data_IF_409225342129
#
_entry.id   IF_409225342129
#
_cell.length_a   1.000
_cell.length_b   1.000
_cell.length_c   1.000
_cell.angle_alpha   90.00
_cell.angle_beta   90.00
_cell.angle_gamma   90.00
#
_symmetry.space_group_name_H-M   'P 1'
#
loop_
_entity.id
_entity.type
_entity.pdbx_description
1 polymer ?
#
# COMPACT_ATOMS: atom_id res chain seq x y z
N UNK A 1 48.73 -116.05 30.59
CA UNK A 1 48.52 -115.34 31.79
C UNK A 1 48.86 -113.78 31.46
N UNK A 2 47.46 -113.30 31.10
CA UNK A 2 47.96 -111.72 31.51
C UNK A 2 46.90 -110.74 30.72
N UNK A 3 45.73 -110.64 31.27
CA UNK A 3 44.13 -110.37 31.32
C UNK A 3 44.91 -108.55 30.83
N UNK A 4 44.54 -107.77 29.72
CA UNK A 4 44.27 -106.20 29.83
C UNK A 4 42.91 -106.02 29.31
N UNK A 5 42.59 -105.11 30.82
CA UNK A 5 40.69 -104.70 30.70
C UNK A 5 40.92 -103.24 29.90
N UNK A 6 39.98 -103.23 29.31
CA UNK A 6 40.11 -101.93 28.49
C UNK A 6 39.30 -101.18 29.37
N UNK A 7 40.12 -100.15 29.64
CA UNK A 7 39.33 -98.67 30.30
C UNK A 7 38.25 -97.84 29.11
N UNK A 8 36.91 -97.93 29.28
CA UNK A 8 36.30 -96.91 28.73
C UNK A 8 36.21 -95.78 29.64
N UNK A 9 36.80 -94.38 29.09
CA UNK A 9 36.62 -93.54 29.14
C UNK A 9 35.19 -92.66 28.82
N UNK A 10 34.32 -92.38 29.61
CA UNK A 10 33.05 -91.76 29.69
C UNK A 10 33.26 -89.95 29.94
N UNK A 11 33.80 -89.31 29.04
CA UNK A 11 33.55 -88.03 28.33
C UNK A 11 32.22 -87.43 28.83
N UNK A 12 31.62 -86.96 29.98
CA UNK A 12 30.49 -86.00 30.47
C UNK A 12 30.68 -84.16 29.83
N UNK A 13 30.02 -84.24 28.65
CA UNK A 13 29.81 -82.43 28.54
C UNK A 13 29.61 -82.41 28.90
N UNK A 14 30.06 -80.96 29.78
CA UNK A 14 29.28 -80.42 30.48
C UNK A 14 29.09 -78.59 29.80
N UNK A 15 27.52 -78.93 29.23
CA UNK A 15 27.29 -77.98 28.41
C UNK A 15 27.77 -76.65 29.25
N UNK A 16 28.33 -75.59 29.04
CA UNK A 16 27.97 -73.97 29.57
C UNK A 16 27.28 -73.43 29.06
N UNK A 17 26.24 -72.49 29.96
CA UNK A 17 25.17 -71.86 28.77
C UNK A 17 25.93 -70.48 28.53
N UNK A 18 26.21 -70.66 27.32
CA UNK A 18 26.79 -69.00 26.40
C UNK A 18 26.12 -68.07 26.88
N UNK A 19 26.57 -67.68 27.78
CA UNK A 19 26.27 -66.33 28.43
C UNK A 19 25.89 -65.61 27.45
N UNK A 20 24.70 -65.08 27.00
CA UNK A 20 24.31 -64.16 25.51
C UNK A 20 25.49 -62.57 26.18
N UNK A 21 26.49 -62.21 25.63
CA UNK A 21 27.32 -60.61 25.67
C UNK A 21 26.19 -60.09 24.82
N UNK A 22 25.41 -59.36 26.39
CA UNK A 22 24.78 -58.34 25.84
C UNK A 22 25.86 -57.24 24.77
N UNK A 23 25.76 -56.39 23.53
CA UNK A 23 26.39 -55.75 23.14
C UNK A 23 26.52 -54.84 23.74
N UNK A 24 27.67 -54.78 24.50
CA UNK A 24 28.00 -53.41 24.68
C UNK A 24 28.64 -52.19 24.02
N UNK A 25 26.92 -51.33 23.86
CA UNK A 25 26.77 -49.59 23.02
C UNK A 25 26.87 -49.05 23.72
N UNK A 26 27.29 -47.48 23.38
CA UNK A 26 27.91 -46.29 23.88
C UNK A 26 25.97 -46.05 24.42
N UNK A 27 24.84 -46.79 24.41
CA UNK A 27 23.84 -46.09 25.30
C UNK A 27 22.95 -47.31 26.11
N UNK A 28 24.21 -48.48 26.23
CA UNK A 28 23.57 -49.40 27.64
C UNK A 28 24.35 -49.10 28.78
N UNK A 29 23.22 -49.88 29.39
CA UNK A 29 23.26 -49.15 31.10
C UNK A 29 23.14 -47.75 31.18
N UNK A 30 22.31 -47.00 30.21
CA UNK A 30 22.03 -45.77 30.91
C UNK A 30 22.81 -44.88 30.43
N UNK A 31 24.05 -45.01 30.06
CA UNK A 31 25.32 -44.11 29.76
C UNK A 31 25.00 -43.47 28.55
N UNK A 32 25.01 -42.20 27.85
CA UNK A 32 24.82 -41.28 26.92
C UNK A 32 23.26 -41.81 26.55
N UNK A 33 22.40 -42.10 26.85
CA UNK A 33 20.98 -42.28 26.45
C UNK A 33 20.29 -41.05 26.12
N UNK A 34 20.56 -39.16 26.78
CA UNK A 34 20.14 -38.45 26.11
C UNK A 34 20.53 -37.98 24.93
N UNK A 35 21.47 -38.19 23.78
CA UNK A 35 21.24 -38.40 22.63
C UNK A 35 20.00 -38.83 21.87
N UNK A 36 19.79 -39.92 22.10
CA UNK A 36 18.62 -40.57 21.81
C UNK A 36 16.99 -40.58 22.86
N UNK A 37 17.16 -39.59 23.69
CA UNK A 37 15.36 -38.90 24.05
C UNK A 37 14.86 -38.07 23.73
N UNK A 38 15.06 -37.32 22.59
CA UNK A 38 14.36 -36.18 22.38
C UNK A 38 13.48 -37.17 21.22
N UNK A 39 11.97 -36.73 20.84
CA UNK A 39 11.04 -36.98 20.15
C UNK A 39 11.84 -37.09 18.76
N UNK A 40 12.30 -36.40 17.56
CA UNK A 40 12.77 -37.14 16.73
C UNK A 40 14.07 -37.20 16.90
N UNK A 41 14.30 -39.08 16.42
CA UNK A 41 16.17 -38.87 16.56
C UNK A 41 16.50 -38.58 14.86
N UNK A 42 17.67 -38.62 15.00
CA UNK A 42 18.56 -38.48 13.64
C UNK A 42 18.52 -40.17 12.90
N UNK A 43 17.86 -40.52 11.63
CA UNK A 43 18.06 -41.58 11.11
C UNK A 43 19.60 -42.16 10.86
N UNK A 44 20.47 -41.37 10.87
CA UNK A 44 21.70 -42.17 11.52
C UNK A 44 22.07 -42.64 12.41
N UNK A 45 21.13 -42.41 13.59
CA UNK A 45 22.17 -42.99 14.69
C UNK A 45 21.41 -44.89 14.71
N UNK A 46 20.89 -45.38 14.00
CA UNK A 46 20.50 -46.69 13.22
C UNK A 46 21.81 -47.50 12.89
N UNK A 47 22.86 -46.44 12.58
CA UNK A 47 24.04 -46.81 11.81
C UNK A 47 25.30 -46.99 12.85
N UNK A 48 24.82 -46.79 13.99
CA UNK A 48 25.99 -46.73 15.35
C UNK A 48 26.51 -45.38 15.31
N UNK A 49 26.88 -45.62 16.69
CA UNK A 49 28.06 -44.29 17.23
C UNK A 49 29.14 -44.27 16.50
N UNK A 50 29.50 -45.24 16.07
CA UNK A 50 30.91 -45.40 15.46
C UNK A 50 30.70 -44.78 13.54
N UNK A 51 29.42 -44.95 12.97
CA UNK A 51 29.42 -43.75 11.63
C UNK A 51 30.06 -42.54 11.68
N UNK A 52 29.86 -41.74 12.84
CA UNK A 52 30.29 -40.70 12.73
C UNK A 52 31.55 -40.19 14.05
N UNK A 53 31.66 -41.24 15.11
CA UNK A 53 32.45 -41.30 15.72
C UNK A 53 33.50 -41.98 15.99
N UNK A 54 35.17 -41.89 16.27
CA UNK A 54 36.16 -42.22 16.57
C UNK A 54 36.80 -42.12 17.76
N UNK A 55 36.70 -43.35 18.78
CA UNK A 55 37.41 -43.57 20.00
C UNK A 55 38.96 -43.25 19.46
N UNK A 56 39.81 -42.26 20.02
CA UNK A 56 41.00 -42.20 20.10
C UNK A 56 41.66 -42.55 21.19
N UNK A 57 40.73 -42.58 22.30
CA UNK A 57 41.45 -42.87 23.72
C UNK A 57 40.29 -43.85 24.74
N UNK A 58 42.11 -45.05 25.14
CA UNK A 58 40.88 -45.95 25.55
C UNK A 58 40.29 -45.47 27.32
N UNK A 59 40.73 -44.08 27.86
CA UNK A 59 40.26 -43.65 29.31
C UNK A 59 38.46 -43.66 29.57
N UNK A 60 38.06 -43.92 28.78
CA UNK A 60 36.14 -43.64 28.71
C UNK A 60 35.74 -44.94 29.90
N UNK A 61 35.19 -44.88 30.65
CA UNK A 61 34.17 -43.49 30.63
C UNK A 61 34.89 -42.54 31.88
N UNK A 62 36.52 -43.26 31.84
CA UNK A 62 37.01 -42.10 33.66
C UNK A 62 37.48 -40.48 32.89
N UNK A 63 37.86 -40.49 31.54
CA UNK A 63 38.42 -39.81 31.11
C UNK A 63 37.70 -38.29 30.97
N UNK A 64 37.97 -36.92 30.51
CA UNK A 64 37.56 -36.05 30.55
C UNK A 64 36.40 -35.58 29.18
N UNK A 65 36.40 -36.23 28.39
CA UNK A 65 34.74 -36.49 27.49
C UNK A 65 35.88 -35.91 25.93
N UNK A 66 37.23 -36.24 25.44
CA UNK A 66 38.17 -35.87 24.47
C UNK A 66 38.44 -37.33 24.35
N UNK A 67 38.00 -38.13 24.66
CA UNK A 67 38.18 -39.79 23.81
C UNK A 67 37.68 -40.20 22.84
N UNK A 68 36.62 -39.32 21.63
CA UNK A 68 36.42 -39.47 21.26
C UNK A 68 36.32 -38.31 20.08
N UNK A 69 36.39 -38.30 18.74
CA UNK A 69 36.59 -37.44 17.30
C UNK A 69 35.90 -37.41 16.71
N UNK A 70 35.38 -36.72 15.63
CA UNK A 70 34.67 -36.94 14.57
C UNK A 70 35.16 -37.81 13.41
N UNK A 71 34.65 -39.05 12.42
CA UNK A 71 36.13 -39.79 11.60
C UNK A 71 36.49 -39.32 10.70
N UNK A 72 35.51 -37.95 9.96
CA UNK A 72 35.54 -37.17 9.16
C UNK A 72 35.80 -35.67 9.84
N UNK A 73 36.10 -34.45 8.71
CA UNK A 73 35.85 -33.34 8.68
C UNK A 73 33.97 -32.94 9.22
N UNK A 74 33.49 -32.18 9.58
CA UNK A 74 32.12 -31.71 9.79
C UNK A 74 31.17 -31.82 8.92
N UNK A 75 31.54 -31.23 8.12
CA UNK A 75 30.51 -31.01 6.74
C UNK A 75 31.14 -31.66 5.84
N UNK A 76 31.89 -32.46 5.90
CA UNK A 76 32.33 -34.18 4.68
C UNK A 76 31.36 -34.98 5.34
N UNK A 77 31.19 -35.23 6.78
CA UNK A 77 30.54 -36.24 7.30
C UNK A 77 29.05 -36.44 6.78
N UNK A 78 28.44 -35.15 6.94
CA UNK A 78 27.11 -34.64 6.50
C UNK A 78 26.98 -35.20 5.13
N UNK A 79 27.85 -34.70 3.72
CA UNK A 79 28.02 -34.63 2.77
C UNK A 79 28.00 -36.37 2.26
N UNK A 80 28.43 -36.95 2.90
CA UNK A 80 27.71 -38.70 2.94
C UNK A 80 26.68 -39.04 3.10
N UNK A 81 25.92 -38.61 3.78
CA UNK A 81 25.03 -39.17 3.25
C UNK A 81 23.75 -37.81 3.10
N UNK A 82 24.36 -36.79 2.53
CA UNK A 82 23.30 -35.03 2.44
C UNK A 82 23.25 -34.81 1.38
N UNK A 83 22.73 -34.17 0.39
CA UNK A 83 22.77 -33.30 -0.63
C UNK A 83 24.07 -32.46 -0.67
N UNK A 84 25.34 -32.15 -0.94
CA UNK A 84 25.95 -31.00 -1.31
C UNK A 84 25.39 -30.25 -1.69
N UNK A 85 25.75 -28.53 -1.67
CA UNK A 85 25.26 -27.69 -2.14
C UNK A 85 25.06 -27.56 -3.69
N UNK A 86 24.52 -27.54 -4.62
CA UNK A 86 24.39 -27.79 -5.89
C UNK A 86 24.80 -25.65 -6.58
N UNK A 87 25.99 -26.32 -7.11
CA UNK A 87 26.43 -24.56 -7.63
C UNK A 87 25.84 -23.81 -8.51
N UNK A 88 24.81 -25.07 -8.92
CA UNK A 88 23.54 -24.10 -10.00
C UNK A 88 22.84 -23.09 -9.22
N UNK A 89 22.74 -23.42 -7.92
CA UNK A 89 21.50 -22.56 -6.72
C UNK A 89 22.55 -21.69 -6.38
N UNK A 90 21.55 -20.53 -5.81
CA UNK A 90 22.34 -19.24 -4.81
C UNK A 90 21.65 -20.28 -2.93
N UNK A 91 23.03 -20.57 -2.65
CA UNK A 91 23.22 -21.31 -1.68
C UNK A 91 23.10 -20.03 -0.28
N UNK A 92 22.63 -20.82 1.11
CA UNK A 92 22.71 -20.00 2.18
C UNK A 92 24.11 -20.23 2.63
N UNK A 93 25.09 -19.01 3.38
CA UNK A 93 26.65 -19.41 3.56
C UNK A 93 26.42 -20.45 4.52
N UNK A 94 25.81 -20.53 5.35
CA UNK A 94 26.16 -21.75 6.66
C UNK A 94 25.93 -22.85 5.97
N UNK A 95 24.83 -23.08 4.70
CA UNK A 95 24.74 -24.29 4.23
C UNK A 95 25.92 -24.80 3.22
N UNK A 96 26.67 -23.55 2.38
CA UNK A 96 27.56 -23.70 1.69
C UNK A 96 28.67 -24.47 2.36
N UNK A 97 29.35 -23.83 3.57
CA UNK A 97 30.45 -23.94 4.32
C UNK A 97 30.18 -24.84 5.07
N UNK A 98 28.80 -25.91 5.12
CA UNK A 98 28.62 -27.37 5.89
C UNK A 98 28.67 -27.12 7.46
N UNK A 99 28.10 -25.29 7.93
CA UNK A 99 27.62 -25.46 9.14
C UNK A 99 26.49 -26.22 9.49
N UNK A 100 26.05 -27.26 9.27
CA UNK A 100 24.41 -27.82 9.51
C UNK A 100 24.46 -27.85 10.94
N UNK A 101 25.34 -27.74 11.55
CA UNK A 101 25.03 -28.35 13.15
C UNK A 101 24.69 -27.15 13.77
N UNK A 102 24.91 -25.60 13.29
CA UNK A 102 24.45 -24.23 13.64
C UNK A 102 22.82 -24.34 13.77
N UNK A 103 21.98 -24.43 12.81
CA UNK A 103 21.02 -24.94 12.76
C UNK A 103 19.93 -26.43 13.23
N UNK A 104 20.62 -27.35 12.84
CA UNK A 104 20.26 -28.80 13.14
C UNK A 104 21.23 -29.18 14.31
N UNK A 105 20.57 -30.27 14.68
CA UNK A 105 20.88 -31.07 16.20
C UNK A 105 21.23 -32.30 15.62
N UNK A 106 22.61 -32.97 15.43
CA UNK A 106 23.36 -34.42 14.39
C UNK A 106 22.57 -35.57 14.90
N UNK A 107 22.09 -35.18 16.69
CA UNK A 107 21.93 -36.65 17.14
C UNK A 107 20.44 -36.99 17.45
N UNK A 108 19.29 -36.12 18.08
CA UNK A 108 18.26 -35.61 18.15
C UNK A 108 17.44 -34.09 18.50
N UNK A 109 16.68 -34.21 18.43
CA UNK A 109 15.59 -32.62 18.80
C UNK A 109 14.29 -33.21 19.16
N UNK A 110 13.54 -32.30 19.66
CA UNK A 110 12.35 -32.12 20.02
C UNK A 110 11.53 -31.87 18.94
N UNK A 111 11.80 -30.72 17.70
CA UNK A 111 11.57 -29.91 17.05
C UNK A 111 11.96 -31.13 15.33
N UNK A 112 10.71 -30.70 14.73
CA UNK A 112 10.78 -31.36 12.93
C UNK A 112 12.56 -30.96 12.50
N UNK A 113 12.50 -31.92 11.39
CA UNK A 113 13.94 -31.61 11.15
C UNK A 113 14.96 -31.74 12.06
N UNK A 114 15.34 -32.03 13.32
CA UNK A 114 16.30 -31.91 13.82
C UNK A 114 16.80 -30.65 14.32
N UNK A 115 15.78 -29.53 14.37
CA UNK A 115 16.12 -28.18 14.09
C UNK A 115 16.42 -27.68 16.27
N UNK A 116 17.45 -27.06 16.45
CA UNK A 116 17.67 -26.20 17.67
C UNK A 116 16.03 -25.69 18.25
N UNK A 117 15.92 -25.29 17.32
CA UNK A 117 14.60 -23.99 18.20
C UNK A 117 13.08 -24.65 17.49
N UNK A 118 12.17 -24.69 17.94
CA UNK A 118 10.88 -24.25 17.81
C UNK A 118 10.43 -23.56 16.79
N UNK A 119 10.93 -22.25 16.99
CA UNK A 119 10.54 -21.10 16.16
C UNK A 119 11.56 -20.84 15.36
N UNK A 120 11.73 -20.93 13.94
CA UNK A 120 12.13 -20.61 12.70
C UNK A 120 12.97 -19.20 12.78
N UNK A 121 12.32 -18.37 13.32
CA UNK A 121 12.35 -16.84 13.33
C UNK A 121 13.52 -16.78 14.23
N UNK A 122 13.15 -16.98 15.25
CA UNK A 122 14.37 -17.34 16.33
C UNK A 122 15.54 -17.95 16.10
N UNK A 123 15.68 -18.83 15.44
CA UNK A 123 16.78 -19.57 15.22
C UNK A 123 17.61 -18.58 13.92
N UNK A 124 16.67 -18.04 12.64
CA UNK A 124 17.43 -17.14 12.29
C UNK A 124 17.77 -15.73 12.87
N UNK A 125 17.12 -15.35 13.69
CA UNK A 125 17.54 -14.25 14.38
C UNK A 125 18.57 -14.13 15.35
N UNK A 126 19.07 -15.54 15.38
CA UNK A 126 20.20 -15.07 15.92
C UNK A 126 21.84 -14.47 15.12
N UNK A 127 21.42 -14.50 13.68
CA UNK A 127 22.37 -14.26 13.00
C UNK A 127 21.96 -12.73 12.10
N UNK A 128 20.18 -12.97 11.83
CA UNK A 128 19.82 -12.19 11.14
C UNK A 128 18.98 -10.96 12.07
N UNK A 129 19.20 -10.04 11.36
CA UNK A 129 18.24 -8.76 12.07
C UNK A 129 17.26 -8.11 11.30
N UNK A 130 16.08 -9.05 11.44
CA UNK A 130 15.56 -8.47 10.84
C UNK A 130 14.09 -7.27 11.93
N UNK A 131 14.33 -6.48 11.31
CA UNK A 131 14.31 -4.73 12.59
C UNK A 131 12.83 -5.13 12.70
N UNK A 132 12.93 -5.17 14.29
CA UNK A 132 11.81 -5.50 14.71
C UNK A 132 11.77 -4.57 16.07
N UNK A 133 12.32 -3.29 15.66
CA UNK A 133 11.84 -2.06 16.41
C UNK A 133 10.20 -1.93 16.80
N UNK A 134 10.45 -1.57 18.26
CA UNK A 134 9.19 -1.02 18.55
C UNK A 134 8.24 0.31 17.87
N UNK A 135 7.28 -0.08 17.36
CA UNK A 135 6.64 1.12 16.34
C UNK A 135 6.55 1.05 15.01
N UNK A 136 6.98 -0.08 14.40
CA UNK A 136 6.82 -0.66 13.03
C UNK A 136 5.85 -1.42 13.14
N UNK A 137 5.08 -1.09 11.50
CA UNK A 137 3.82 -1.83 10.86
C UNK A 137 5.00 -3.44 10.65
N UNK A 138 4.23 -4.46 10.52
CA UNK A 138 5.22 -5.69 10.79
C UNK A 138 4.41 -6.54 9.59
N UNK A 139 4.89 -7.22 9.06
CA UNK A 139 3.79 -8.25 8.05
C UNK A 139 3.99 -9.55 8.96
N UNK A 140 2.53 -10.38 9.04
CA UNK A 140 2.31 -11.47 10.03
C UNK A 140 3.40 -12.75 9.82
N UNK A 141 4.15 -13.53 8.66
CA UNK A 141 4.87 -13.92 8.46
C UNK A 141 6.14 -13.56 9.58
N UNK A 142 6.08 -12.49 9.00
CA UNK A 142 7.96 -11.71 9.83
C UNK A 142 7.84 -12.14 11.37
N UNK A 143 6.39 -11.50 11.50
CA UNK A 143 5.78 -11.62 13.05
C UNK A 143 5.82 -12.86 13.48
N UNK A 144 5.49 -13.70 13.16
CA UNK A 144 5.35 -15.04 13.46
C UNK A 144 6.29 -16.33 13.03
N UNK A 145 7.53 -15.76 12.88
CA UNK A 145 8.73 -16.62 12.82
C UNK A 145 8.54 -17.20 11.81
N UNK A 146 7.84 -17.11 10.79
CA UNK A 146 7.50 -18.44 10.00
C UNK A 146 8.65 -17.65 8.27
N UNK A 147 9.75 -17.36 8.80
CA UNK A 147 10.51 -16.93 7.21
C UNK A 147 10.75 -18.26 6.12
N UNK A 148 10.64 -19.30 6.63
CA UNK A 148 10.34 -20.56 5.48
C UNK A 148 9.01 -20.65 4.97
N UNK A 149 8.52 -19.74 5.25
CA UNK A 149 6.84 -19.44 4.02
C UNK A 149 7.31 -18.90 2.95
N UNK A 150 8.17 -18.13 2.96
CA UNK A 150 9.19 -17.68 1.76
C UNK A 150 10.37 -17.97 1.15
N UNK A 151 11.15 -17.94 2.35
CA UNK A 151 12.64 -18.34 2.19
C UNK A 151 12.47 -19.94 2.26
N UNK A 152 13.60 -20.34 1.35
CA UNK A 152 14.26 -21.79 1.50
C UNK A 152 15.99 -21.55 2.29
N UNK A 153 15.91 -21.98 2.95
CA UNK A 153 16.58 -21.66 4.12
C UNK A 153 18.36 -22.59 3.85
N UNK A 154 18.20 -23.36 2.97
CA UNK A 154 19.47 -23.83 2.22
C UNK A 154 19.45 -23.13 1.29
N UNK A 155 19.09 -23.44 -0.03
CA UNK A 155 19.48 -22.68 -1.23
C UNK A 155 18.11 -22.82 -2.04
N UNK A 156 17.84 -22.16 -3.03
CA UNK A 156 17.42 -21.60 -3.98
C UNK A 156 17.89 -21.19 -5.58
N UNK A 157 16.82 -21.19 -6.17
CA UNK A 157 17.30 -21.06 -7.94
C UNK A 157 17.05 -19.48 -7.71
N UNK A 158 16.12 -18.55 -6.76
CA UNK A 158 15.30 -17.46 -6.95
C UNK A 158 16.39 -16.75 -6.16
N UNK A 159 16.39 -14.80 -6.24
CA UNK A 159 17.46 -14.29 -5.50
C UNK A 159 17.19 -14.07 -3.59
N UNK A 160 17.31 -13.74 -3.03
CA UNK A 160 17.73 -13.92 -1.36
C UNK A 160 16.80 -15.33 -0.79
N UNK A 161 17.17 -16.05 -2.02
CA UNK A 161 16.67 -17.44 -1.21
C UNK A 161 15.29 -17.94 -1.30
N UNK A 162 14.34 -16.84 -1.99
CA UNK A 162 13.01 -17.21 -1.83
C UNK A 162 12.49 -18.21 -2.42
N UNK A 163 10.96 -18.89 -1.90
CA UNK A 163 10.48 -19.84 -2.64
C UNK A 163 10.50 -19.56 -4.03
N UNK A 164 9.97 -18.75 -4.63
CA UNK A 164 9.14 -17.99 -6.19
C UNK A 164 10.00 -16.91 -5.92
N UNK A 165 9.70 -16.28 -7.11
CA UNK A 165 10.09 -14.79 -7.26
C UNK A 165 9.16 -13.79 -7.47
N UNK A 166 9.05 -12.82 -6.73
CA UNK A 166 7.60 -11.95 -6.85
C UNK A 166 6.79 -11.35 -8.44
N UNK A 167 6.16 -11.38 -8.61
CA UNK A 167 4.52 -10.89 -7.42
C UNK A 167 4.34 -12.37 -7.43
N UNK A 168 4.73 -13.36 -7.91
CA UNK A 168 3.69 -15.11 -7.54
C UNK A 168 4.16 -15.41 -5.80
N UNK A 169 5.29 -15.41 -5.50
CA UNK A 169 5.31 -15.32 -3.77
C UNK A 169 4.08 -15.06 -3.17
N UNK A 170 4.12 -13.31 -3.76
CA UNK A 170 2.91 -12.67 -2.77
C UNK A 170 1.52 -13.30 -3.20
N UNK A 171 1.04 -13.50 -3.99
CA UNK A 171 0.29 -14.33 -4.90
C UNK A 171 -0.19 -15.45 -3.95
N UNK A 172 0.29 -16.20 -3.13
CA UNK A 172 0.00 -17.16 -2.80
C UNK A 172 -0.66 -17.06 -1.57
N UNK A 173 -0.65 -15.74 -1.45
CA UNK A 173 -1.38 -15.19 0.41
C UNK A 173 -2.53 -14.52 -0.25
N UNK A 174 -2.04 -13.33 -1.08
CA UNK A 174 -2.48 -11.85 -1.26
C UNK A 174 -3.08 -12.52 -2.76
N UNK A 175 -4.28 -13.24 -2.95
CA UNK A 175 -5.15 -13.49 -4.49
C UNK A 175 -5.83 -12.11 -4.31
N UNK A 176 -5.98 -11.37 -3.69
CA UNK A 176 -7.03 -10.33 -4.15
C UNK A 176 -6.48 -9.17 -4.75
N UNK A 177 -5.02 -9.63 -4.42
CA UNK A 177 -4.35 -8.09 -4.92
C UNK A 177 -3.72 -8.00 -6.72
N UNK A 178 -3.60 -10.29 -6.59
CA UNK A 178 -3.96 -10.73 -8.05
C UNK A 178 -5.16 -10.21 -9.40
N UNK A 179 -6.55 -10.41 -8.39
CA UNK A 179 -6.89 -9.94 -9.24
C UNK A 179 -7.73 -8.63 -9.52
N UNK A 180 -7.05 -8.01 -8.52
CA UNK A 180 -6.98 -6.25 -8.96
C UNK A 180 -6.10 -5.86 -10.07
N UNK A 181 -5.10 -6.35 -9.89
CA UNK A 181 -4.06 -6.43 -11.14
C UNK A 181 -4.43 -6.96 -12.76
N UNK A 182 -6.16 -7.83 -12.79
CA UNK A 182 -6.67 -7.64 -13.57
C UNK A 182 -7.69 -6.56 -14.39
N UNK A 183 -6.99 -6.10 -13.87
CA UNK A 183 -7.81 -4.74 -13.75
C UNK A 183 -7.63 -4.06 -15.17
N UNK A 184 -8.41 -3.44 -16.28
CA UNK A 184 -7.85 -2.59 -17.50
C UNK A 184 -7.25 -1.89 -17.36
N UNK A 185 -7.04 -1.05 -16.39
CA UNK A 185 -6.02 0.08 -16.29
C UNK A 185 -5.19 -0.51 -15.14
N UNK A 186 -3.31 -1.03 -15.38
CA UNK A 186 -2.88 -1.01 -14.21
C UNK A 186 -2.22 0.24 -14.04
N UNK A 187 -1.00 0.03 -13.19
CA UNK A 187 -0.46 1.96 -12.94
C UNK A 187 1.26 1.11 -13.28
N UNK A 188 1.35 1.84 -14.43
CA UNK A 188 2.59 1.69 -15.63
C UNK A 188 4.17 1.29 -13.91
N UNK A 189 4.27 2.09 -12.77
CA UNK A 189 5.34 1.40 -12.13
C UNK A 189 5.10 0.18 -11.62
N UNK A 190 4.07 -0.82 -11.51
CA UNK A 190 4.21 -2.15 -11.54
C UNK A 190 4.40 -2.83 -12.65
N UNK A 191 5.61 -2.96 -12.66
CA UNK A 191 6.68 -3.72 -13.86
C UNK A 191 6.95 -5.10 -12.88
N UNK A 192 5.33 -5.83 -12.39
CA UNK A 192 5.53 -7.27 -11.84
C UNK A 192 6.63 -7.11 -10.38
N UNK A 193 7.33 -5.69 -10.42
CA UNK A 193 7.62 -5.76 -8.75
C UNK A 193 6.61 -5.47 -7.83
N UNK A 194 6.89 -5.91 -6.33
CA UNK A 194 5.09 -5.68 -5.59
C UNK A 194 6.66 -4.77 -4.23
N UNK A 195 8.05 -4.96 -4.58
CA UNK A 195 9.11 -4.76 -3.43
C UNK A 195 9.45 -3.68 -4.05
N UNK A 196 9.53 -2.95 -5.23
CA UNK A 196 9.90 -1.41 -4.83
C UNK A 196 9.05 -0.57 -3.99
N UNK A 197 8.06 -0.44 -4.13
CA UNK A 197 7.37 0.37 -3.02
C UNK A 197 6.66 -0.49 -1.43
N UNK A 198 7.06 -1.80 -1.55
CA UNK A 198 6.57 -2.43 0.01
C UNK A 198 8.15 -3.02 0.27
N UNK A 199 7.88 -2.92 1.49
CA UNK A 199 9.05 -3.88 2.16
C UNK A 199 8.36 -5.15 3.06
N UNK A 200 8.44 -6.10 2.14
CA UNK A 200 7.37 -7.66 2.96
C UNK A 200 8.00 -8.02 4.34
N UNK A 201 9.03 -7.45 5.21
CA UNK A 201 8.88 -7.73 6.53
C UNK A 201 8.20 -6.73 7.51
N UNK A 202 8.54 -5.69 7.54
CA UNK A 202 7.97 -4.43 8.40
C UNK A 202 8.39 -2.70 7.29
N UNK A 203 7.63 -2.16 7.74
CA UNK A 203 7.72 -0.59 7.89
C UNK A 203 6.91 0.13 8.90
N UNK A 204 7.41 1.45 8.76
CA UNK A 204 6.84 2.72 9.73
C UNK A 204 5.54 2.83 9.14
N UNK A 205 5.43 2.38 8.09
CA UNK A 205 4.05 3.30 7.67
C UNK A 205 3.03 1.82 6.70
N UNK A 206 1.98 2.27 6.99
CA UNK A 206 0.46 1.57 7.00
C UNK A 206 1.00 0.86 5.56
N UNK A 207 0.26 -0.57 5.48
CA UNK A 207 0.36 -1.50 4.38
C UNK A 207 1.76 -1.73 3.77
N UNK A 208 2.88 -1.83 4.83
CA UNK A 208 4.14 -1.82 4.29
C UNK A 208 4.94 -1.20 3.41
N UNK A 209 4.46 0.08 3.20
CA UNK A 209 5.09 1.10 1.88
C UNK A 209 6.22 1.69 2.53
N UNK A 210 7.19 1.61 1.52
CA UNK A 210 9.04 2.43 2.27
C UNK A 210 8.73 3.70 2.28
N UNK A 211 8.05 4.97 1.84
CA UNK A 211 7.98 5.91 1.91
C UNK A 211 6.47 5.98 2.44
N UNK A 212 5.86 7.76 3.14
CA UNK A 212 4.90 7.90 3.30
C UNK A 212 4.18 8.10 1.85
N UNK A 213 2.95 8.66 1.96
CA UNK A 213 1.91 9.05 0.68
C UNK A 213 2.15 10.64 1.11
N UNK A 214 2.04 11.79 0.32
CA UNK A 214 2.81 11.30 -1.53
C UNK A 214 4.53 11.58 -1.50
N UNK A 215 4.78 11.71 -0.85
CA UNK A 215 6.74 10.93 -0.63
C UNK A 215 6.99 10.18 -1.50
N UNK A 216 6.38 8.60 -1.28
CA UNK A 216 6.48 7.60 -2.27
C UNK A 216 6.13 7.95 -3.77
N UNK A 217 5.05 8.36 -3.78
CA UNK A 217 4.84 8.89 -5.31
C UNK A 217 5.54 9.79 -5.99
N UNK A 218 6.44 10.90 -5.30
CA UNK A 218 7.05 11.54 -5.90
C UNK A 218 8.17 11.39 -5.91
N UNK A 219 8.38 10.04 -5.72
CA UNK A 219 10.05 9.29 -6.11
C UNK A 219 9.82 9.18 -7.87
N UNK A 220 8.58 9.08 -8.31
CA UNK A 220 8.46 8.92 -10.07
C UNK A 220 7.91 9.85 -10.53
N UNK A 221 7.03 10.62 -9.71
CA UNK A 221 6.27 12.15 -10.25
C UNK A 221 7.09 13.18 -9.27
N UNK A 222 7.94 13.21 -9.85
CA UNK A 222 8.57 14.60 -9.25
C UNK A 222 8.51 16.16 -10.08
N UNK A 223 7.88 15.67 -11.06
CA UNK A 223 7.24 16.60 -11.88
C UNK A 223 6.13 17.43 -11.63
N UNK A 224 5.24 16.71 -10.54
CA UNK A 224 4.32 16.76 -9.89
C UNK A 224 4.49 17.47 -8.62
N UNK A 225 5.23 17.06 -7.85
CA UNK A 225 6.07 17.69 -6.78
C UNK A 225 6.44 19.19 -6.68
N UNK A 226 7.03 19.46 -7.99
CA UNK A 226 7.16 20.67 -8.38
C UNK A 226 6.45 21.36 -9.07
N UNK A 227 5.59 21.34 -9.38
CA UNK A 227 4.43 22.05 -9.88
C UNK A 227 3.54 22.29 -8.62
N UNK A 228 3.59 21.89 -7.90
CA UNK A 228 2.47 21.76 -7.23
C UNK A 228 3.69 22.94 -5.83
N UNK A 229 4.97 22.97 -5.84
CA UNK A 229 5.45 23.97 -5.18
C UNK A 229 5.28 25.41 -5.85
N UNK A 230 5.27 25.41 -7.19
CA UNK A 230 5.11 26.56 -8.12
C UNK A 230 3.59 27.10 -7.87
N UNK A 231 2.60 26.26 -7.99
CA UNK A 231 1.66 26.56 -8.20
C UNK A 231 0.96 27.49 -6.94
N UNK A 232 0.13 28.45 -7.33
CA UNK A 232 -0.79 29.49 -6.98
C UNK A 232 -1.99 28.81 -5.96
N UNK A 233 -2.52 27.40 -6.26
CA UNK A 233 -3.24 27.29 -6.11
C UNK A 233 -3.14 25.66 -5.82
N UNK A 234 -2.54 24.72 -4.73
CA UNK A 234 -2.88 23.64 -4.58
C UNK A 234 -4.13 22.89 -3.80
N UNK A 235 -4.91 21.86 -4.10
CA UNK A 235 -5.92 21.13 -3.36
C UNK A 235 -5.71 21.10 -2.83
N UNK A 236 -6.12 20.99 -1.13
CA UNK A 236 -5.72 20.99 0.27
C UNK A 236 -5.27 19.43 0.45
N UNK A 237 -6.14 18.56 -0.05
CA UNK A 237 -5.93 16.83 -0.01
C UNK A 237 -4.52 16.82 -0.12
N UNK A 238 -3.61 17.01 -1.48
CA UNK A 238 -2.18 16.94 -1.74
C UNK A 238 -1.61 17.14 -0.26
N UNK A 239 -1.70 18.21 0.26
CA UNK A 239 -0.77 17.94 1.32
C UNK A 239 -0.99 17.60 2.89
N UNK A 240 -1.98 15.91 2.60
CA UNK A 240 -2.30 15.64 3.54
C UNK A 240 -2.34 14.06 3.34
N UNK A 241 -2.17 13.11 4.52
CA UNK A 241 -1.77 11.90 4.50
C UNK A 241 -2.68 11.30 3.84
N UNK A 242 -2.11 10.20 3.13
CA UNK A 242 -2.83 9.20 1.92
C UNK A 242 -3.32 9.98 0.76
N UNK A 243 -2.50 11.44 0.69
CA UNK A 243 -3.21 12.28 -0.57
C UNK A 243 -3.55 11.73 -2.14
N UNK A 244 -2.59 11.31 -2.35
CA UNK A 244 -2.70 10.88 -3.88
C UNK A 244 -3.63 9.69 -3.86
N UNK A 245 -3.50 9.00 -3.01
CA UNK A 245 -4.57 7.48 -2.94
C UNK A 245 -5.98 7.57 -2.72
N UNK A 246 -6.25 8.89 -2.09
CA UNK A 246 -7.12 9.52 -1.52
C UNK A 246 -8.61 9.56 -2.89
N UNK A 247 -7.79 9.93 -3.96
CA UNK A 247 -7.97 9.97 -5.59
C UNK A 247 -7.76 8.74 -6.23
N UNK A 248 -6.40 8.19 -6.87
CA UNK A 248 -5.95 7.62 -7.24
C UNK A 248 -5.63 6.01 -6.65
N UNK A 249 -5.91 4.69 -7.38
CA UNK A 249 -5.15 3.31 -6.93
C UNK A 249 -4.27 3.46 -7.38
N UNK A 250 -3.45 2.90 -6.11
CA UNK A 250 -1.87 2.67 -6.30
C UNK A 250 -1.29 1.63 -7.04
N UNK A 251 -2.51 0.91 -7.86
CA UNK A 251 -2.12 -0.49 -7.95
C UNK A 251 -2.70 -1.03 -9.63
N UNK A 252 -4.11 -0.89 -9.33
CA UNK A 252 -4.89 -0.66 -10.48
C UNK A 252 -6.29 -0.73 -10.57
N UNK A 253 -6.89 -0.06 -11.83
CA UNK A 253 -8.56 0.63 -11.64
C UNK A 253 -9.20 0.47 -12.98
N UNK A 254 -10.60 0.80 -13.11
CA UNK A 254 -11.17 0.42 -14.27
C UNK A 254 -11.33 1.81 -15.14
N UNK A 255 -10.44 2.67 -14.08
CA UNK A 255 -10.57 3.92 -15.12
C UNK A 255 -9.40 4.56 -15.66
N UNK A 256 -9.32 4.75 -16.88
CA UNK A 256 -7.97 5.83 -17.69
C UNK A 256 -7.11 6.15 -16.68
N UNK A 257 -6.99 6.44 -15.55
CA UNK A 257 -6.16 7.28 -15.01
C UNK A 257 -6.22 6.93 -13.72
N UNK A 258 -6.28 5.99 -13.11
CA UNK A 258 -6.18 4.94 -11.95
C UNK A 258 -7.45 5.56 -11.06
N UNK A 259 -7.80 6.46 -11.28
CA UNK A 259 -9.30 7.07 -10.23
C UNK A 259 -10.34 5.41 -9.32
N UNK A 260 -10.19 6.13 -7.74
CA UNK A 260 -11.03 5.24 -7.74
C UNK A 260 -12.21 5.31 -7.68
N UNK A 261 -13.01 6.20 -7.90
CA UNK A 261 -14.35 6.42 -8.39
C UNK A 261 -14.26 7.16 -9.53
N UNK A 262 -15.09 7.22 -10.40
CA UNK A 262 -15.50 7.79 -12.00
C UNK A 262 -16.43 9.33 -11.66
N UNK A 263 -15.74 10.17 -12.65
CA UNK A 263 -16.32 11.39 -12.72
C UNK A 263 -16.63 12.16 -11.22
N UNK A 264 -18.00 12.70 -11.09
CA UNK A 264 -18.44 13.70 -9.87
C UNK A 264 -18.64 12.92 -8.70
N UNK A 265 -18.74 11.51 -8.48
CA UNK A 265 -18.76 10.46 -7.44
C UNK A 265 -17.69 10.47 -6.35
N UNK A 266 -16.14 10.96 -7.58
CA UNK A 266 -14.95 10.83 -6.58
C UNK A 266 -14.67 12.29 -6.04
N UNK A 267 -15.57 13.33 -6.48
CA UNK A 267 -15.44 14.63 -5.11
C UNK A 267 -16.24 14.99 -4.72
N UNK A 268 -17.68 14.47 -4.65
CA UNK A 268 -19.07 13.95 -4.02
C UNK A 268 -18.31 13.28 -2.76
N UNK A 269 -17.21 12.49 -2.66
CA UNK A 269 -16.36 11.52 -1.68
C UNK A 269 -16.49 12.30 -0.61
N UNK A 270 -15.97 13.88 -0.52
CA UNK A 270 -15.66 14.83 0.07
C UNK A 270 -16.44 15.89 0.22
N UNK A 271 -16.92 16.39 -1.14
CA UNK A 271 -17.66 17.80 -1.45
C UNK A 271 -18.65 17.99 -1.18
N UNK A 272 -19.03 16.42 -0.23
CA UNK A 272 -20.56 16.58 0.17
C UNK A 272 -20.68 17.18 1.85
N UNK A 273 -20.02 18.16 2.19
CA UNK A 273 -20.49 19.36 3.19
C UNK A 273 -19.31 20.65 3.00
N UNK A 274 -19.73 21.47 3.70
CA UNK A 274 -18.96 22.69 3.75
C UNK A 274 -17.75 22.40 4.58
N UNK A 275 -16.84 22.53 3.97
CA UNK A 275 -15.54 23.09 5.04
C UNK A 275 -15.07 24.56 5.12
N UNK A 276 -14.47 24.70 6.23
CA UNK A 276 -13.85 25.92 7.10
C UNK A 276 -12.74 25.98 6.82
N UNK A 277 -11.61 26.35 6.59
CA UNK A 277 -9.94 27.20 6.42
C UNK A 277 -10.54 28.65 7.25
N UNK A 278 -8.95 29.22 7.74
CA UNK A 278 -8.93 30.41 8.54
C UNK A 278 -9.23 31.65 7.54
N UNK A 279 -9.24 31.41 6.37
CA UNK A 279 -9.58 32.01 5.28
C UNK A 279 -10.76 32.38 4.53
N UNK A 280 -11.14 30.99 4.30
CA UNK A 280 -12.54 30.45 3.62
C UNK A 280 -13.49 29.19 3.92
N UNK A 281 -14.75 29.79 3.93
CA UNK A 281 -15.55 28.65 3.76
C UNK A 281 -16.06 28.53 2.20
N UNK A 282 -15.48 26.98 1.80
CA UNK A 282 -16.34 25.69 0.51
C UNK A 282 -17.63 25.45 0.99
N UNK A 283 -18.23 25.52 -0.10
CA UNK A 283 -19.80 25.33 0.54
C UNK A 283 -19.84 23.49 0.26
N UNK A 284 -20.90 23.36 0.61
CA UNK A 284 -21.40 21.87 0.51
C UNK A 284 -22.08 21.73 -1.24
N UNK A 285 -20.75 21.40 -2.16
CA UNK A 285 -21.13 21.25 -3.55
C UNK A 285 -21.90 20.25 -4.03
N UNK A 286 -22.07 19.00 -3.38
CA UNK A 286 -22.65 18.35 -3.50
C UNK A 286 -24.34 18.57 -3.40
N UNK A 287 -24.93 18.85 -1.87
CA UNK A 287 -25.49 19.35 -1.96
C UNK A 287 -26.61 20.62 -3.02
N UNK A 288 -25.59 21.52 -3.25
CA UNK A 288 -25.99 22.52 -4.36
C UNK A 288 -26.59 21.86 -5.51
N UNK A 289 -25.75 20.73 -6.31
CA UNK A 289 -25.76 20.24 -7.69
C UNK A 289 -26.78 19.12 -7.07
N UNK A 290 -27.23 18.46 -6.60
CA UNK A 290 -28.46 17.65 -6.43
C UNK A 290 -29.80 18.09 -6.07
N UNK A 291 -29.73 19.27 -4.92
CA UNK A 291 -30.95 19.83 -4.00
C UNK A 291 -31.37 21.02 -5.16
N UNK A 292 -30.66 21.71 -5.72
CA UNK A 292 -31.06 22.92 -6.57
C UNK A 292 -32.34 22.57 -7.53
N UNK A 293 -33.23 23.38 -7.63
CA UNK A 293 -33.91 23.21 -8.43
C UNK A 293 -33.65 23.54 -9.92
N UNK A 294 -32.80 24.46 -10.28
CA UNK A 294 -31.31 24.61 -11.39
C UNK A 294 -30.51 24.48 -10.90
N UNK A 295 -29.67 23.36 -11.02
CA UNK A 295 -28.19 23.42 -11.41
C UNK A 295 -27.69 23.76 -12.08
N UNK A 296 -26.60 24.44 -12.41
CA UNK A 296 -25.68 23.94 -13.81
C UNK A 296 -25.65 23.20 -14.39
N UNK A 297 -26.26 23.09 -15.63
CA UNK A 297 -26.05 21.86 -16.40
C UNK A 297 -24.85 20.85 -16.84
N UNK A 298 -23.74 21.69 -16.97
CA UNK A 298 -21.93 20.92 -17.04
C UNK A 298 -21.83 20.87 -15.66
N UNK A 299 -22.22 21.06 -14.36
CA UNK A 299 -21.70 20.81 -13.26
C UNK A 299 -22.71 19.36 -12.74
N UNK A 300 -23.72 18.89 -13.10
CA UNK A 300 -25.25 18.80 -13.11
C UNK A 300 -24.66 16.82 -13.34
N UNK A 301 -24.40 17.35 -14.85
CA UNK A 301 -23.70 16.14 -15.85
C UNK A 301 -22.71 15.84 -14.91
N UNK A 302 -21.31 16.52 -14.63
CA UNK A 302 -20.22 15.57 -13.80
C UNK A 302 -19.12 16.09 -14.07
N UNK A 303 -18.79 16.89 -14.66
CA UNK A 303 -17.71 17.51 -15.33
C UNK A 303 -17.10 18.52 -14.77
N UNK A 304 -16.41 18.29 -13.34
CA UNK A 304 -16.31 19.27 -12.82
C UNK A 304 -14.42 20.00 -12.62
N UNK A 305 -13.84 18.82 -13.96
CA UNK A 305 -12.60 19.06 -14.45
C UNK A 305 -12.87 20.00 -15.62
N UNK A 306 -13.90 20.13 -16.27
CA UNK A 306 -14.66 21.32 -17.67
C UNK A 306 -13.60 22.91 -16.84
N UNK A 307 -13.99 22.93 -15.47
CA UNK A 307 -13.88 24.20 -14.56
C UNK A 307 -12.77 24.25 -13.84
N UNK A 308 -12.25 22.98 -13.69
CA UNK A 308 -11.48 22.86 -12.00
C UNK A 308 -10.03 21.70 -12.37
N UNK A 309 -8.78 22.37 -12.46
CA UNK A 309 -7.97 21.34 -12.24
C UNK A 309 -7.59 20.65 -10.49
N UNK A 310 -8.16 19.09 -10.74
CA UNK A 310 -8.25 18.79 -9.63
C UNK A 310 -6.90 18.70 -8.40
N UNK A 311 -5.73 18.93 -9.12
CA UNK A 311 -4.41 18.87 -8.32
C UNK A 311 -3.96 20.34 -8.36
N UNK A 312 -3.91 21.48 -8.85
CA UNK A 312 -3.57 22.76 -8.61
C UNK A 312 -3.58 23.27 -9.95
N UNK A 313 -3.67 25.06 -9.45
CA UNK A 313 -3.96 25.92 -10.60
C UNK A 313 -3.22 27.29 -10.26
N UNK A 314 -2.91 27.92 -11.27
CA UNK A 314 -2.25 29.37 -11.06
C UNK A 314 -3.69 30.24 -10.59
N UNK A 315 -4.84 29.47 -11.00
CA UNK A 315 -6.09 30.58 -10.80
C UNK A 315 -7.00 30.40 -9.27
N UNK A 316 -7.24 30.75 -8.20
CA UNK A 316 -8.21 30.47 -7.26
C UNK A 316 -8.96 29.60 -7.02
N UNK A 317 -9.30 28.84 -6.40
CA UNK A 317 -10.08 27.95 -6.23
C UNK A 317 -10.07 26.81 -7.43
N UNK A 318 -8.95 26.52 -7.71
CA UNK A 318 -8.46 25.49 -8.94
C UNK A 318 -8.94 25.62 -10.07
N UNK A 319 -9.39 26.85 -10.66
CA UNK A 319 -9.91 27.21 -11.63
C UNK A 319 -8.86 26.94 -12.97
N UNK A 320 -9.18 26.38 -13.72
CA UNK A 320 -8.35 26.02 -15.29
C UNK A 320 -8.33 27.25 -15.78
N UNK A 321 -9.07 28.16 -15.68
CA UNK A 321 -8.94 29.36 -16.32
C UNK A 321 -9.36 30.85 -15.63
N UNK A 322 -9.04 31.98 -16.00
CA UNK A 322 -9.25 32.85 -15.33
C UNK A 322 -10.99 33.72 -15.28
N UNK A 323 -10.85 33.32 -14.07
CA UNK A 323 -12.09 34.26 -12.89
C UNK A 323 -11.84 35.18 -12.07
N UNK A 324 -12.37 36.41 -12.06
CA UNK A 324 -11.94 37.27 -11.14
C UNK A 324 -12.41 37.18 -9.54
N UNK A 325 -11.67 37.57 -8.29
CA UNK A 325 -12.55 36.89 -7.35
C UNK A 325 -12.79 38.33 -6.61
N UNK A 326 -13.81 38.46 -5.71
CA UNK A 326 -14.38 39.12 -5.13
C UNK A 326 -15.47 39.80 -5.78
N UNK A 327 -16.15 41.04 -5.01
CA UNK A 327 -17.72 41.61 -5.45
C UNK A 327 -17.26 41.95 -6.54
N UNK A 328 -16.40 42.72 -7.22
CA UNK A 328 -16.28 43.46 -8.18
C UNK A 328 -14.74 43.22 -9.05
N UNK A 329 -15.18 43.18 -10.28
CA UNK A 329 -14.15 43.06 -11.61
C UNK A 329 -13.74 44.18 -12.04
N UNK A 330 -12.43 44.03 -12.53
CA UNK A 330 -11.94 45.62 -12.97
C UNK A 330 -11.94 45.67 -14.59
N UNK A 331 -13.45 46.02 -14.97
CA UNK A 331 -14.29 46.46 -16.39
C UNK A 331 -15.01 45.14 -17.03
N UNK A 332 -15.37 46.04 -17.97
CA UNK A 332 -16.20 45.03 -18.92
C UNK A 332 -15.16 43.48 -19.44
N UNK A 333 -14.03 43.39 -19.46
CA UNK A 333 -12.79 42.53 -19.93
C UNK A 333 -13.15 41.08 -20.23
N UNK A 334 -13.90 40.58 -21.13
CA UNK A 334 -14.09 39.21 -20.99
C UNK A 334 -13.01 38.19 -20.95
N UNK A 335 -12.31 38.43 -20.80
CA UNK A 335 -10.29 38.06 -20.84
C UNK A 335 -10.46 37.81 -19.45
N UNK A 336 -10.94 38.62 -18.21
CA UNK A 336 -11.24 38.29 -17.17
C UNK A 336 -12.04 36.97 -16.55
N UNK A 337 -13.08 36.43 -17.58
CA UNK A 337 -14.29 35.57 -17.31
C UNK A 337 -13.76 34.87 -18.49
N UNK A 338 -12.66 34.41 -18.78
CA UNK A 338 -12.51 33.33 -19.77
C UNK A 338 -13.13 32.14 -19.43
N UNK A 339 -12.74 31.98 -18.20
CA UNK A 339 -13.60 30.24 -17.88
C UNK A 339 -15.20 30.54 -18.47
N UNK A 340 -15.97 31.25 -17.93
CA UNK A 340 -17.14 31.03 -18.44
C UNK A 340 -17.26 31.26 -20.03
N UNK A 341 -16.33 32.33 -20.74
CA UNK A 341 -16.57 32.28 -22.42
C UNK A 341 -15.92 30.89 -23.35
N UNK A 342 -15.86 29.90 -22.18
CA UNK A 342 -15.37 28.42 -23.08
C UNK A 342 -17.06 28.12 -24.07
N UNK A 343 -17.52 28.78 -23.11
CA UNK A 343 -18.80 27.80 -23.48
C UNK A 343 -20.51 28.90 -23.66
N UNK A 344 -19.88 30.54 -22.91
CA UNK A 344 -20.84 30.92 -23.17
C UNK A 344 -20.82 32.08 -24.03
N UNK A 345 -21.66 33.28 -24.68
CA UNK A 345 -21.35 33.92 -25.52
C UNK A 345 -21.10 35.23 -24.84
N UNK A 346 -20.04 36.15 -25.10
CA UNK A 346 -19.56 37.48 -24.24
C UNK A 346 -19.91 38.74 -25.04
N UNK A 347 -21.52 38.66 -26.17
CA UNK A 347 -22.11 39.68 -26.45
C UNK A 347 -22.80 40.24 -24.92
N UNK A 348 -23.46 39.53 -24.45
CA UNK A 348 -23.77 39.96 -23.42
C UNK A 348 -22.95 41.08 -22.48
N UNK A 349 -21.82 41.23 -22.44
CA UNK A 349 -20.92 41.91 -21.34
C UNK A 349 -20.18 42.94 -22.46
N UNK A 350 -20.57 43.36 -23.91
CA UNK A 350 -20.29 43.99 -24.79
C UNK A 350 -21.19 45.15 -25.35
N UNK A 351 -22.20 44.88 -25.49
CA UNK A 351 -23.47 45.44 -26.00
C UNK A 351 -23.83 45.94 -24.98
N UNK A 352 -23.88 47.50 -24.97
CA UNK A 352 -24.71 48.74 -24.16
C UNK A 352 -25.92 48.34 -24.73
N UNK A 353 -26.73 48.23 -25.80
CA UNK A 353 -27.96 47.66 -26.13
C UNK A 353 -27.95 46.42 -27.17
N UNK A 354 -28.98 45.71 -26.59
CA UNK A 354 -29.58 44.48 -27.31
C UNK A 354 -30.89 44.34 -27.43
N UNK A 355 -31.60 43.39 -28.31
CA UNK A 355 -32.65 42.55 -28.27
C UNK A 355 -32.33 41.24 -27.87
N UNK A 356 -31.07 40.39 -28.71
CA UNK A 356 -31.24 38.90 -28.77
C UNK A 356 -30.21 38.66 -27.64
N UNK A 357 -29.01 39.90 -27.32
CA UNK A 357 -28.01 38.95 -27.00
C UNK A 357 -27.99 38.72 -25.39
N UNK A 358 -28.54 38.77 -24.54
CA UNK A 358 -29.53 38.80 -23.60
C UNK A 358 -30.88 38.95 -23.25
N UNK A 359 -31.27 37.85 -22.30
CA UNK A 359 -32.94 38.38 -21.77
C UNK A 359 -32.89 39.33 -20.81
N UNK A 360 -31.95 39.79 -20.03
CA UNK A 360 -31.83 40.72 -18.56
C UNK A 360 -31.21 41.88 -19.39
N UNK A 361 -32.91 42.67 -19.79
CA UNK A 361 -32.80 43.99 -20.21
C UNK A 361 -33.79 44.26 -19.98
N UNK A 362 -33.69 45.70 -20.46
CA UNK A 362 -35.44 46.53 -20.31
C UNK A 362 -35.46 47.81 -21.21
N UNK A 363 -36.11 46.51 -22.17
CA UNK A 363 -36.48 47.27 -23.59
C UNK A 363 -35.06 46.96 -24.45
N UNK A 364 -34.37 47.62 -24.57
CA UNK A 364 -33.11 47.66 -25.77
C UNK A 364 -31.81 47.71 -24.92
N UNK A 365 -32.44 47.79 -24.24
CA UNK A 365 -31.17 48.52 -22.74
C UNK A 365 -30.42 46.85 -22.12
N UNK A 366 -29.77 46.53 -22.48
CA UNK A 366 -28.68 45.31 -21.70
C UNK A 366 -28.23 45.67 -20.45
N UNK A 367 -28.78 45.06 -19.37
CA UNK A 367 -28.75 45.06 -18.04
C UNK A 367 -27.44 44.40 -17.33
N UNK A 368 -27.45 43.42 -18.13
CA UNK A 368 -25.60 42.58 -17.70
C UNK A 368 -24.58 43.54 -18.19
N UNK A 369 -24.27 44.30 -19.25
CA UNK A 369 -23.68 45.46 -19.71
C UNK A 369 -23.86 46.64 -18.43
N UNK A 370 -24.75 46.99 -18.16
CA UNK A 370 -25.17 48.16 -16.78
C UNK A 370 -24.19 47.65 -15.67
N UNK A 371 -24.40 46.61 -15.32
CA UNK A 371 -24.04 45.93 -14.28
C UNK A 371 -22.63 45.25 -14.04
N UNK A 372 -22.14 44.77 -15.06
CA UNK A 372 -21.01 44.18 -15.38
C UNK A 372 -19.73 45.06 -16.24
N UNK A 373 -20.22 45.95 -16.56
CA UNK A 373 -19.35 46.56 -17.99
C UNK A 373 -18.19 48.08 -17.78
N UNK A 374 -19.21 48.44 -16.23
CA UNK A 374 -18.86 50.32 -16.19
C UNK A 374 -17.47 49.75 -14.59
N UNK A 375 -17.18 51.12 -14.94
CA UNK A 375 -15.63 51.48 -13.52
C UNK A 375 -15.75 50.48 -12.54
N UNK A 376 -17.00 50.28 -11.83
CA UNK A 376 -17.28 49.28 -10.44
C UNK A 376 -18.19 48.35 -11.38
N UNK A 377 -17.13 47.19 -12.15
CA UNK A 377 -18.33 46.07 -12.51
C UNK A 377 -18.90 44.80 -11.42
N UNK A 378 -19.59 44.46 -11.17
CA UNK A 378 -20.05 43.59 -10.71
C UNK A 378 -18.98 42.02 -10.82
N UNK A 379 -18.75 41.21 -10.01
CA UNK A 379 -18.74 39.70 -10.26
C UNK A 379 -19.92 38.92 -10.77
N UNK A 380 -20.06 37.89 -11.72
CA UNK A 380 -21.04 37.60 -11.97
C UNK A 380 -21.25 36.46 -10.55
N UNK A 381 -20.40 36.16 -9.78
CA UNK A 381 -21.09 35.27 -8.80
C UNK A 381 -21.33 36.17 -7.63
N UNK A 382 -22.00 37.64 -7.52
CA UNK A 382 -23.12 38.38 -6.87
C UNK A 382 -24.69 38.43 -7.45
N UNK A 383 -24.63 37.70 -8.18
CA UNK A 383 -25.84 37.98 -9.12
C UNK A 383 -26.38 35.78 -9.13
N UNK A 384 -25.14 35.07 -10.00
CA UNK A 384 -25.28 33.52 -9.98
C UNK A 384 -25.05 32.94 -9.12
N UNK A 385 -25.29 31.46 -8.63
CA UNK A 385 -24.43 30.83 -8.03
C UNK A 385 -24.19 29.73 -9.05
N UNK A 386 -22.71 29.47 -9.55
CA UNK A 386 -22.22 28.92 -10.68
C UNK A 386 -22.57 26.97 -10.99
N UNK A 387 -22.58 26.87 -9.77
CA UNK A 387 -22.83 25.23 -9.37
C UNK A 387 -24.62 25.02 -9.28
N UNK A 388 -25.61 25.74 -9.20
CA UNK A 388 -27.13 26.17 -8.97
C UNK A 388 -27.42 26.92 -7.99
N UNK A 389 -29.06 27.03 -8.39
CA UNK A 389 -29.44 28.04 -7.51
C UNK A 389 -31.33 27.40 -8.12
N UNK A 390 -32.45 27.97 -6.89
CA UNK A 390 -33.73 27.99 -6.96
C UNK A 390 -33.99 28.83 -7.76
N UNK A 391 -33.49 30.04 -8.03
CA UNK A 391 -34.46 30.89 -9.10
C UNK A 391 -33.86 30.29 -10.67
N UNK A 392 -34.68 30.70 -11.74
CA UNK A 392 -34.35 30.55 -12.83
C UNK A 392 -32.76 30.52 -13.41
N UNK A 393 -31.83 30.63 -14.50
CA UNK A 393 -30.77 31.42 -15.14
C UNK A 393 -29.56 31.01 -13.88
N UNK A 394 -30.14 30.41 -12.62
CA UNK A 394 -28.75 30.23 -11.83
C UNK A 394 -28.59 31.04 -10.65
N UNK A 395 -29.47 32.33 -10.98
CA UNK A 395 -29.86 33.49 -9.72
C UNK A 395 -29.65 33.24 -8.47
N UNK A 396 -28.68 33.40 -7.67
CA UNK A 396 -28.27 33.19 -6.35
C UNK A 396 -29.64 33.86 -5.22
N UNK A 397 -29.82 33.03 -4.35
CA UNK A 397 -30.94 33.80 -3.40
C UNK A 397 -30.14 34.55 -2.22
N UNK A 398 -28.93 34.12 -2.15
CA UNK A 398 -28.22 34.75 -1.50
C UNK A 398 -26.77 35.19 -1.92
N UNK A 399 -25.98 35.85 -1.97
CA UNK A 399 -24.47 36.96 -2.09
C UNK A 399 -23.74 37.05 -0.98
N UNK A 400 -22.43 36.74 -0.91
CA UNK A 400 -21.68 37.59 -0.20
C UNK A 400 -21.41 38.65 -0.40
N UNK A 401 -21.38 39.72 -0.11
CA UNK A 401 -20.83 41.00 0.37
C UNK A 401 -20.28 41.79 1.24
N UNK A 402 -19.15 41.79 0.96
CA UNK A 402 -18.19 41.92 2.21
C UNK A 402 -18.37 40.73 3.53
N UNK A 403 -19.06 41.30 4.82
CA UNK A 403 -19.22 40.05 5.73
C UNK A 403 -20.62 40.19 5.73
N UNK A 404 -21.82 40.39 4.99
CA UNK A 404 -23.31 40.42 4.85
C UNK A 404 -23.35 39.35 3.60
N UNK A 405 -24.32 38.58 3.89
CA UNK A 405 -25.00 37.60 3.47
C UNK A 405 -26.33 38.38 2.88
N UNK A 406 -26.00 38.76 1.16
CA UNK A 406 -27.12 39.84 0.78
C UNK A 406 -27.93 39.03 0.01
N UNK A 407 -29.10 39.21 0.54
CA UNK A 407 -30.31 38.40 -0.47
C UNK A 407 -30.40 38.94 -1.58
N UNK A 408 -30.57 38.63 -2.65
CA UNK A 408 -30.97 38.93 -4.37
C UNK A 408 -32.86 39.41 -4.19
N UNK A 409 -33.45 38.63 -3.35
CA UNK A 409 -34.77 38.68 -3.57
C UNK A 409 -35.35 38.63 -4.99
N UNK A 410 -34.87 37.95 -5.94
CA UNK A 410 -35.45 37.84 -7.02
C UNK A 410 -36.45 37.13 -7.59
N UNK A 411 -37.65 37.77 -8.37
CA UNK A 411 -38.39 37.46 -8.58
C UNK A 411 -39.17 37.75 -10.25
N UNK A 412 -39.10 36.37 -10.37
CA UNK A 412 -39.27 36.36 -12.24
C UNK A 412 -40.50 36.55 -12.84
N UNK A 413 -41.11 37.34 -13.55
CA UNK A 413 -41.82 37.44 -14.33
C UNK A 413 -42.20 37.11 -15.74
N UNK A 414 -43.63 36.96 -16.51
CA UNK A 414 -43.61 36.43 -17.31
C UNK A 414 -42.78 37.23 -19.00
N UNK A 415 -42.29 38.43 -18.40
CA UNK A 415 -41.84 39.19 -19.52
C UNK A 415 -40.77 39.83 -18.90
N UNK A 416 -39.61 39.04 -17.58
CA UNK A 416 -38.92 40.23 -17.12
C UNK A 416 -38.81 39.74 -15.70
N UNK A 417 -38.55 40.27 -15.02
CA UNK A 417 -38.07 40.29 -13.49
C UNK A 417 -38.33 41.02 -12.58
N UNK A 418 -37.72 41.47 -10.99
CA UNK A 418 -37.15 42.51 -10.53
C UNK A 418 -36.32 41.12 -9.03
N UNK A 419 -35.45 42.55 -8.44
CA UNK A 419 -34.47 41.98 -7.98
C UNK A 419 -34.36 43.34 -6.61
N UNK A 420 -34.33 43.15 -5.33
CA UNK A 420 -35.04 43.95 -3.90
C UNK A 420 -33.54 43.12 -3.28
N UNK A 421 -32.20 43.95 -3.83
CA UNK A 421 -30.79 43.74 -2.63
C UNK A 421 -31.42 44.96 -1.68
N UNK A 422 -31.55 44.41 -0.07
CA UNK A 422 -31.95 45.28 0.88
C UNK A 422 -31.09 46.71 1.14
N UNK A 423 -30.17 46.74 0.63
CA UNK A 423 -29.60 47.91 0.51
C UNK A 423 -30.18 49.09 -0.67
N UNK A 424 -31.44 49.02 -1.61
CA UNK A 424 -31.23 49.36 -2.83
C UNK A 424 -32.98 49.14 -3.01
N UNK A 425 -33.90 49.75 -2.91
CA UNK A 425 -35.19 50.01 -3.56
C UNK A 425 -35.33 49.06 -4.81
N UNK A 426 -36.51 48.20 -4.72
CA UNK A 426 -36.97 46.92 -5.69
C UNK A 426 -36.91 47.43 -7.10
N UNK A 427 -36.02 46.82 -8.13
CA UNK A 427 -35.73 47.59 -9.29
C UNK A 427 -36.79 46.15 -10.40
N UNK A 428 -37.11 46.44 -10.99
CA UNK A 428 -37.98 45.71 -12.12
C UNK A 428 -37.79 46.06 -13.36
N UNK A 429 -37.49 45.13 -14.49
CA UNK A 429 -36.92 45.10 -16.25
C UNK A 429 -38.40 44.42 -16.87
N UNK A 430 -38.36 44.76 -17.84
CA UNK A 430 -38.95 43.92 -18.76
C UNK A 430 -38.42 43.85 -20.11
N UNK A 431 -38.51 42.15 -20.41
CA UNK A 431 -37.85 42.09 -21.77
C UNK A 431 -38.44 42.90 -22.56
#
# INVERSE_FOLDING_TARGET
MKLQIILIILFTIIAYPTQAQSEQNCLSAGCHDTFMKAKNIHPAMEDGCESCHDQISQNHPKGKGNEFKLTEDKSELCFDCHDEPDEKLMSHEAFASGECTSCHSPHSSNNPSLLKSENVGELCAECHDVDNKENMVKHGPAVSGQCNVCHEPHQSANTSLLKEEPPQLCFNCHEKNKEMLNLPTVHGAYEGSCTECHNPHNSKYEFLVKEAIPGLCFECHDDMKDEFKSAKSVHKIINQDKSCISCHSPHASKTQTLLVKEGKDLCFTCHNKEYKDDDRTLANIYKIVTESKYPHEAVADGDCTDCHFPHSSDNFYLLNSKFPFGSYAKGADPENFSLCFECHESDALKLEKTTSATNFRNGDINLHYLHISKNKGRNCTLCHNVHGSNNPHIIADKVQFGKWQMPLNYKATENGGSCAPGCHGRLKYIR
#
